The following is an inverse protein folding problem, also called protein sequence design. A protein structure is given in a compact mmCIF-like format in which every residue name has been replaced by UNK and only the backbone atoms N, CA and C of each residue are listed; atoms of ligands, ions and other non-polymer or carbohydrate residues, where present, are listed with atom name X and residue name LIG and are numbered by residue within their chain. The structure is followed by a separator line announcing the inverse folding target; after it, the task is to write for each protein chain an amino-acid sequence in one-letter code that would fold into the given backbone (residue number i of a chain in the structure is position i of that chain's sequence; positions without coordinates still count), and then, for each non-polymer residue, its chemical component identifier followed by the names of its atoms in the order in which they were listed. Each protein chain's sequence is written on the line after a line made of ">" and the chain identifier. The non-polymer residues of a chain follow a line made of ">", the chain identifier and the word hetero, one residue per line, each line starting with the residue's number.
data_IF_949591295431
#
_entry.id   IF_949591295431
#
_cell.length_a   1.000
_cell.length_b   1.000
_cell.length_c   1.000
_cell.angle_alpha   90.00
_cell.angle_beta   90.00
_cell.angle_gamma   90.00
#
_symmetry.space_group_name_H-M   'P 1'
#
loop_
_entity.id
_entity.type
_entity.pdbx_description
1 polymer ?
#
# COMPACT_ATOMS: atom_id res chain seq x y z
N UNK A 1 -82.79 21.94 -37.27
CA UNK A 1 -82.51 22.44 -35.78
C UNK A 1 -81.66 23.09 -35.96
N UNK A 2 -81.17 24.61 -36.49
CA UNK A 2 -80.24 25.43 -36.95
C UNK A 2 -80.38 26.58 -35.61
N UNK A 3 -79.36 26.49 -34.83
CA UNK A 3 -79.03 27.17 -33.83
C UNK A 3 -78.37 28.75 -34.67
N UNK A 4 -78.81 30.00 -33.61
CA UNK A 4 -78.32 31.34 -33.79
C UNK A 4 -76.87 31.43 -33.32
N UNK A 5 -76.62 32.49 -34.21
CA UNK A 5 -74.82 33.03 -34.10
C UNK A 5 -75.35 33.80 -32.78
N UNK A 6 -73.68 33.21 -31.71
CA UNK A 6 -74.02 34.48 -30.26
C UNK A 6 -73.46 35.71 -31.08
N UNK A 7 -73.52 37.08 -30.31
CA UNK A 7 -73.21 38.67 -30.38
C UNK A 7 -71.57 38.48 -29.84
N UNK A 8 -70.54 39.25 -30.04
CA UNK A 8 -68.93 39.24 -29.81
C UNK A 8 -69.11 39.66 -28.61
N UNK A 9 -68.58 39.18 -27.16
CA UNK A 9 -68.49 39.79 -25.98
C UNK A 9 -67.11 40.75 -26.12
N UNK A 10 -67.80 42.28 -25.61
CA UNK A 10 -66.87 43.02 -25.40
C UNK A 10 -65.16 42.73 -24.01
N UNK A 11 -64.27 43.40 -25.21
CA UNK A 11 -62.81 42.97 -24.16
C UNK A 11 -62.50 43.67 -23.05
N UNK A 12 -62.64 42.76 -21.96
CA UNK A 12 -62.38 42.97 -20.62
C UNK A 12 -61.42 44.05 -20.55
N UNK A 13 -60.99 45.18 -20.29
CA UNK A 13 -59.86 46.00 -20.16
C UNK A 13 -59.18 46.01 -18.42
N UNK A 14 -57.79 44.79 -18.97
CA UNK A 14 -56.62 44.97 -17.08
C UNK A 14 -56.02 44.25 -17.32
N UNK A 15 -55.34 43.77 -18.48
CA UNK A 15 -54.03 42.70 -18.33
C UNK A 15 -53.00 43.38 -17.82
N UNK A 16 -52.54 43.52 -17.08
CA UNK A 16 -51.36 44.38 -16.60
C UNK A 16 -49.52 43.98 -17.37
N UNK A 17 -49.18 44.52 -18.31
CA UNK A 17 -48.40 44.56 -19.07
C UNK A 17 -46.84 43.76 -18.02
N UNK A 18 -46.34 42.82 -18.75
CA UNK A 18 -45.09 42.49 -17.87
C UNK A 18 -44.27 43.06 -17.76
N UNK A 19 -43.33 44.05 -17.10
CA UNK A 19 -42.59 44.89 -16.44
C UNK A 19 -41.15 44.47 -17.23
N UNK A 20 -40.91 44.88 -18.23
CA UNK A 20 -39.52 44.90 -19.01
C UNK A 20 -38.28 44.67 -17.67
N UNK A 21 -37.63 43.49 -17.81
CA UNK A 21 -36.28 43.04 -16.85
C UNK A 21 -35.37 43.98 -17.61
N UNK A 22 -34.40 45.04 -17.22
CA UNK A 22 -33.65 45.13 -17.46
C UNK A 22 -32.99 44.58 -18.32
N UNK A 23 -32.04 44.77 -19.84
CA UNK A 23 -31.28 44.38 -20.26
C UNK A 23 -29.74 44.34 -19.87
N UNK A 24 -29.40 42.98 -18.96
CA UNK A 24 -28.25 42.80 -18.58
C UNK A 24 -27.05 43.54 -19.50
N UNK A 25 -26.31 44.11 -19.52
CA UNK A 25 -24.88 44.72 -19.99
C UNK A 25 -24.13 43.41 -20.57
N UNK A 26 -24.09 42.88 -22.05
CA UNK A 26 -23.57 41.47 -22.45
C UNK A 26 -22.14 41.83 -21.32
N UNK A 27 -21.92 40.94 -20.68
CA UNK A 27 -20.60 40.49 -19.67
C UNK A 27 -19.33 40.58 -21.13
N UNK A 28 -18.13 41.36 -21.14
CA UNK A 28 -17.35 41.34 -22.00
C UNK A 28 -16.42 40.24 -22.32
N UNK A 29 -16.87 39.42 -23.49
CA UNK A 29 -16.56 38.01 -24.02
C UNK A 29 -14.64 37.91 -23.92
N UNK A 30 -14.48 37.52 -22.41
CA UNK A 30 -13.24 37.05 -22.26
C UNK A 30 -12.66 36.29 -23.37
N UNK A 31 -11.62 37.21 -23.86
CA UNK A 31 -10.53 36.60 -25.06
C UNK A 31 -10.28 35.04 -24.95
N UNK A 32 -10.59 34.41 -25.51
CA UNK A 32 -10.71 33.23 -25.21
C UNK A 32 -9.16 32.52 -25.28
N UNK A 33 -9.05 31.68 -24.40
CA UNK A 33 -7.33 31.32 -24.00
C UNK A 33 -6.97 30.63 -25.30
N UNK A 34 -5.75 31.21 -26.06
CA UNK A 34 -5.29 30.39 -27.07
C UNK A 34 -5.16 28.93 -27.00
N UNK A 35 -6.07 28.42 -27.31
CA UNK A 35 -6.12 26.57 -27.19
C UNK A 35 -5.18 25.79 -27.31
N UNK A 36 -4.00 26.21 -27.74
CA UNK A 36 -2.53 25.35 -27.63
C UNK A 36 -1.22 26.20 -26.41
N UNK A 37 -1.66 26.18 -25.25
CA UNK A 37 -0.84 25.69 -24.56
C UNK A 37 -0.04 24.93 -24.80
N UNK A 38 1.25 24.49 -25.55
CA UNK A 38 2.30 23.68 -25.49
C UNK A 38 2.36 23.39 -23.98
N UNK A 39 2.11 21.90 -24.09
CA UNK A 39 1.47 21.50 -22.77
C UNK A 39 3.10 21.02 -21.75
N UNK A 40 3.17 22.00 -21.08
CA UNK A 40 4.48 22.80 -19.92
C UNK A 40 5.10 20.65 -19.30
N UNK A 41 5.46 20.15 -20.37
CA UNK A 41 5.66 18.71 -19.51
C UNK A 41 6.43 18.94 -18.44
N UNK A 42 6.06 18.12 -17.16
CA UNK A 42 7.21 18.22 -15.81
C UNK A 42 7.99 18.25 -15.48
N UNK A 43 8.91 19.25 -14.98
CA UNK A 43 10.64 18.54 -15.03
C UNK A 43 10.31 17.79 -13.52
N UNK A 44 11.72 16.66 -13.62
CA UNK A 44 11.59 16.24 -12.89
C UNK A 44 11.16 16.69 -11.20
N UNK A 45 11.67 18.06 -10.87
CA UNK A 45 11.98 18.50 -9.48
C UNK A 45 10.40 18.94 -9.11
N UNK A 46 9.53 19.39 -10.70
CA UNK A 46 8.31 19.74 -10.33
C UNK A 46 7.44 18.38 -10.08
N UNK A 47 7.72 17.11 -10.59
CA UNK A 47 7.17 16.06 -10.06
C UNK A 47 7.03 15.82 -8.76
N UNK A 48 8.45 15.37 -8.01
CA UNK A 48 8.54 15.27 -6.69
C UNK A 48 7.72 16.52 -5.67
N UNK A 49 7.91 17.81 -6.16
CA UNK A 49 7.18 18.88 -5.66
C UNK A 49 5.93 18.63 -5.40
N UNK A 50 4.66 18.39 -6.84
CA UNK A 50 3.74 18.06 -7.22
C UNK A 50 3.37 16.74 -6.04
N UNK A 51 4.11 15.68 -5.91
CA UNK A 51 4.10 14.44 -5.38
C UNK A 51 3.83 14.51 -3.84
N UNK A 52 4.36 15.17 -3.53
CA UNK A 52 4.46 16.00 -2.03
C UNK A 52 3.72 16.88 -1.22
N UNK A 53 3.24 17.66 -2.38
CA UNK A 53 1.75 18.18 -2.64
C UNK A 53 0.85 17.71 -2.66
N UNK A 54 0.18 16.69 -3.20
CA UNK A 54 -0.49 15.87 -3.58
C UNK A 54 -0.54 15.22 -1.88
N UNK A 55 0.24 14.64 -1.74
CA UNK A 55 0.29 13.57 -0.13
C UNK A 55 -0.21 14.53 1.30
N UNK A 56 0.14 16.06 0.75
CA UNK A 56 -0.11 17.11 2.12
C UNK A 56 -1.63 17.25 1.77
N UNK A 57 -2.46 17.45 0.82
CA UNK A 57 -3.74 17.54 0.62
C UNK A 57 -4.33 16.69 0.54
N UNK A 58 -3.77 15.08 0.51
CA UNK A 58 -4.61 13.91 0.70
C UNK A 58 -4.40 13.52 2.17
N UNK A 59 -4.07 14.49 3.08
CA UNK A 59 -3.68 13.82 4.60
C UNK A 59 -4.60 13.12 5.22
N UNK A 60 -5.85 13.75 5.37
CA UNK A 60 -7.18 13.03 5.62
C UNK A 60 -7.61 12.15 5.47
N UNK A 61 -7.47 11.62 3.85
CA UNK A 61 -8.11 10.37 3.38
C UNK A 61 -6.58 9.35 3.54
N UNK A 62 -5.49 9.46 3.44
CA UNK A 62 -4.31 8.94 3.76
C UNK A 62 -4.58 8.48 5.04
N UNK A 63 -4.94 9.82 5.82
CA UNK A 63 -4.71 8.82 7.46
C UNK A 63 -6.13 7.83 7.69
N UNK A 64 -7.75 8.18 6.84
CA UNK A 64 -8.61 7.09 7.50
C UNK A 64 -8.12 5.40 6.66
N UNK A 65 -7.13 5.53 5.62
CA UNK A 65 -6.70 4.61 4.80
C UNK A 65 -5.64 3.93 5.57
N UNK A 66 -5.12 4.73 6.44
CA UNK A 66 -4.21 4.30 7.27
C UNK A 66 -4.28 3.26 8.52
N UNK A 67 -5.37 4.02 8.68
CA UNK A 67 -5.81 3.44 10.23
C UNK A 67 -6.77 1.91 9.79
N UNK A 68 -7.38 1.89 8.84
CA UNK A 68 -7.99 0.87 8.06
C UNK A 68 -6.57 -0.56 7.63
N UNK A 69 -5.75 -0.11 6.88
CA UNK A 69 -4.52 -1.17 7.10
C UNK A 69 -4.15 -1.19 8.24
N UNK A 70 -3.97 -0.60 9.20
CA UNK A 70 -3.18 -0.85 10.53
C UNK A 70 -4.35 -1.59 11.36
N UNK A 71 -5.93 -1.34 11.33
CA UNK A 71 -6.48 -2.73 11.65
C UNK A 71 -7.01 -3.84 10.79
N UNK A 72 -6.39 -3.83 9.71
CA UNK A 72 -6.19 -4.73 8.60
C UNK A 72 -4.78 -5.84 9.38
N UNK A 73 -3.80 -4.95 9.87
CA UNK A 73 -3.10 -5.84 9.89
C UNK A 73 -2.68 -6.24 11.61
N UNK A 74 -3.22 -5.81 12.32
CA UNK A 74 -4.18 -6.06 13.71
C UNK A 74 -5.14 -7.28 13.74
N UNK A 75 -5.75 -7.40 12.71
CA UNK A 75 -6.54 -8.55 12.27
C UNK A 75 -6.00 -9.88 11.62
N UNK A 76 -5.01 -9.80 10.87
CA UNK A 76 -4.15 -10.33 10.03
C UNK A 76 -2.54 -11.32 11.31
N UNK A 77 -2.27 -10.71 11.80
CA UNK A 77 -1.05 -11.06 12.85
C UNK A 77 -1.49 -11.39 14.36
N UNK A 78 -2.74 -10.21 14.67
CA UNK A 78 -2.93 -10.40 16.24
C UNK A 78 -2.93 -11.72 16.86
N UNK A 79 -3.65 -12.82 16.26
CA UNK A 79 -4.14 -13.79 16.86
C UNK A 79 -2.81 -14.89 16.56
N UNK A 80 -1.81 -14.72 15.56
CA UNK A 80 -0.96 -15.10 15.58
C UNK A 80 0.34 -14.87 16.65
N UNK A 81 0.37 -13.99 16.91
CA UNK A 81 1.19 -12.64 17.91
C UNK A 81 0.53 -13.34 19.41
N UNK A 82 -0.59 -13.30 19.38
CA UNK A 82 -1.35 -13.46 21.09
C UNK A 82 -0.59 -15.09 21.10
N UNK A 83 -0.96 -15.78 20.25
CA UNK A 83 -0.25 -17.70 20.37
C UNK A 83 1.62 -17.13 20.52
N UNK A 84 1.98 -16.79 20.03
CA UNK A 84 3.21 -16.34 19.81
C UNK A 84 4.01 -16.02 21.66
N UNK A 85 3.45 -14.85 22.06
CA UNK A 85 3.40 -14.88 22.80
C UNK A 85 3.45 -15.70 24.42
N UNK A 86 1.88 -16.56 24.22
CA UNK A 86 1.57 -18.04 25.22
C UNK A 86 2.47 -18.45 25.01
N UNK A 87 3.08 -19.29 24.06
CA UNK A 87 3.93 -20.13 23.65
C UNK A 87 5.15 -19.82 24.30
N UNK A 88 5.92 -18.75 24.41
CA UNK A 88 7.03 -17.87 25.13
C UNK A 88 6.92 -18.05 26.06
N UNK A 89 5.90 -17.64 26.90
CA UNK A 89 5.81 -17.91 27.71
C UNK A 89 5.66 -18.93 28.35
N UNK A 90 5.00 -19.97 27.94
CA UNK A 90 4.74 -21.86 27.83
C UNK A 90 6.23 -22.43 28.01
N UNK A 91 6.83 -22.12 27.48
CA UNK A 91 8.07 -22.86 27.02
C UNK A 91 9.03 -22.35 27.73
N UNK A 92 9.14 -20.91 28.26
CA UNK A 92 10.43 -20.37 28.88
C UNK A 92 11.22 -20.04 27.84
N UNK A 93 10.78 -19.91 26.77
CA UNK A 93 11.70 -20.18 25.36
C UNK A 93 12.45 -18.10 25.18
N UNK A 94 13.89 -18.09 25.13
CA UNK A 94 14.64 -16.78 24.86
C UNK A 94 14.29 -16.66 23.07
N UNK A 95 13.55 -15.64 22.89
CA UNK A 95 12.59 -15.22 21.97
C UNK A 95 14.02 -14.91 21.04
N UNK A 96 15.13 -14.26 21.39
CA UNK A 96 16.44 -13.57 20.46
C UNK A 96 17.01 -14.75 20.29
N UNK A 97 17.00 -15.82 21.42
CA UNK A 97 18.09 -17.22 20.32
C UNK A 97 16.86 -18.20 19.10
N UNK A 98 15.46 -18.19 19.46
CA UNK A 98 14.89 -18.61 18.11
C UNK A 98 14.89 -17.64 17.32
N UNK A 99 14.85 -16.40 17.27
CA UNK A 99 14.88 -15.42 16.36
C UNK A 99 16.51 -15.55 15.61
N UNK A 100 17.31 -15.59 16.07
CA UNK A 100 18.85 -15.77 15.58
C UNK A 100 19.33 -17.61 14.75
N UNK A 101 18.35 -18.33 15.37
CA UNK A 101 18.16 -19.81 14.62
C UNK A 101 17.39 -19.45 13.28
N UNK A 102 15.96 -18.84 13.42
CA UNK A 102 15.41 -18.95 12.22
C UNK A 102 16.43 -18.12 10.67
N UNK A 103 16.77 -16.78 11.87
CA UNK A 103 17.64 -16.01 10.71
C UNK A 103 18.73 -17.12 9.89
N UNK A 104 19.71 -17.17 10.93
CA UNK A 104 20.83 -18.76 10.36
C UNK A 104 20.21 -19.33 9.42
N UNK A 105 19.29 -19.82 9.90
CA UNK A 105 18.30 -21.53 8.66
C UNK A 105 19.33 -22.51 8.76
N UNK A 106 20.46 -22.72 10.11
CA UNK A 106 21.27 -23.41 10.16
C UNK A 106 20.68 -24.71 10.91
N UNK A 107 19.31 -24.99 11.51
CA UNK A 107 18.39 -25.57 12.48
C UNK A 107 19.16 -26.62 13.34
N UNK A 108 20.28 -25.67 13.84
CA UNK A 108 21.22 -26.59 14.42
C UNK A 108 20.48 -26.75 15.93
N UNK A 109 19.43 -25.85 16.41
CA UNK A 109 18.40 -26.29 17.99
C UNK A 109 17.98 -27.30 17.50
N UNK A 110 16.92 -27.92 16.40
CA UNK A 110 16.27 -28.72 16.20
C UNK A 110 16.86 -30.18 16.70
N UNK A 111 18.27 -30.19 16.49
CA UNK A 111 19.07 -31.34 16.81
C UNK A 111 19.41 -31.45 18.77
N UNK A 112 19.58 -30.38 19.09
CA UNK A 112 19.79 -30.35 20.39
C UNK A 112 18.42 -30.33 21.61
N UNK A 113 17.61 -30.16 21.26
CA UNK A 113 16.10 -30.05 21.51
C UNK A 113 14.58 -30.62 20.92
N UNK A 114 14.60 -32.10 20.95
CA UNK A 114 13.58 -32.69 20.07
C UNK A 114 12.20 -32.66 20.27
N UNK A 115 12.14 -31.70 21.88
CA UNK A 115 11.18 -31.47 22.45
C UNK A 115 9.98 -30.31 21.54
N UNK A 116 11.22 -29.31 21.35
CA UNK A 116 10.85 -27.91 20.51
C UNK A 116 10.58 -28.04 19.09
N UNK A 117 10.99 -29.34 18.64
CA UNK A 117 10.55 -29.40 16.59
C UNK A 117 8.56 -29.02 16.84
N UNK A 118 8.33 -29.48 17.31
CA UNK A 118 6.89 -29.24 17.01
C UNK A 118 6.35 -27.63 17.09
N UNK A 119 7.00 -26.59 18.12
CA UNK A 119 6.82 -25.24 18.18
C UNK A 119 7.63 -24.81 17.53
N UNK A 120 8.37 -25.18 16.93
CA UNK A 120 9.72 -24.03 15.76
C UNK A 120 8.68 -24.40 14.53
N UNK A 121 8.40 -25.36 14.36
CA UNK A 121 7.95 -25.72 12.98
C UNK A 121 6.67 -25.25 12.80
N UNK A 122 6.14 -24.91 13.64
CA UNK A 122 4.80 -24.09 14.32
C UNK A 122 5.42 -22.66 13.88
N UNK A 123 6.36 -21.99 14.36
CA UNK A 123 6.81 -20.64 14.15
C UNK A 123 7.33 -20.28 12.84
N UNK A 124 7.55 -21.33 12.33
CA UNK A 124 8.29 -21.50 11.15
C UNK A 124 6.81 -21.49 9.71
N UNK A 125 5.96 -22.46 10.08
CA UNK A 125 4.57 -21.96 9.65
C UNK A 125 3.66 -20.45 9.63
N UNK A 126 3.80 -20.19 11.00
CA UNK A 126 3.38 -18.91 11.28
C UNK A 126 4.25 -17.91 10.47
N UNK A 127 5.54 -18.01 10.65
CA UNK A 127 6.41 -16.62 9.88
C UNK A 127 6.20 -16.83 8.40
N UNK A 128 5.94 -18.15 7.88
CA UNK A 128 5.95 -18.22 6.13
C UNK A 128 4.22 -17.87 5.89
N UNK A 129 3.32 -17.87 6.27
CA UNK A 129 1.83 -17.40 6.21
C UNK A 129 1.61 -15.76 6.82
N UNK A 130 2.88 -15.41 7.62
CA UNK A 130 2.84 -14.35 8.19
C UNK A 130 3.59 -13.18 6.92
N UNK A 131 4.20 -13.88 6.15
CA UNK A 131 5.27 -13.36 4.51
C UNK A 131 4.39 -12.92 4.10
N UNK A 132 3.44 -14.19 3.47
CA UNK A 132 2.62 -14.04 2.35
C UNK A 132 1.74 -12.80 2.96
N UNK A 133 1.25 -12.97 3.88
CA UNK A 133 0.28 -11.71 4.32
C UNK A 133 0.99 -10.68 4.51
N UNK A 134 2.21 -10.36 4.68
CA UNK A 134 2.65 -8.59 4.74
C UNK A 134 2.51 -8.48 3.57
N UNK A 135 2.48 -9.37 2.19
CA UNK A 135 2.73 -9.36 1.07
C UNK A 135 1.15 -9.13 0.54
N UNK A 136 0.52 -9.29 0.37
CA UNK A 136 -1.27 -9.30 0.33
C UNK A 136 -1.31 -7.50 0.72
N UNK A 137 -0.87 -7.22 2.15
CA UNK A 137 -1.61 -6.33 2.95
C UNK A 137 -0.54 -5.31 2.26
N UNK A 138 0.48 -5.39 1.68
CA UNK A 138 1.20 -4.13 1.01
C UNK A 138 1.22 -4.21 -0.46
N UNK A 139 0.89 -4.95 -1.31
CA UNK A 139 0.16 -4.78 -2.47
C UNK A 139 -1.38 -3.74 -2.61
N UNK A 140 -1.93 -3.97 -1.38
CA UNK A 140 -3.43 -3.52 -1.05
C UNK A 140 -3.04 -2.10 -0.61
N UNK A 141 -2.06 -2.13 0.41
CA UNK A 141 -1.71 -0.76 0.99
C UNK A 141 -1.19 0.47 -0.29
N UNK A 142 -0.49 -0.42 -1.56
CA UNK A 142 0.07 0.64 -2.39
C UNK A 142 -1.34 1.06 -3.46
N UNK A 143 -1.75 0.18 -3.71
CA UNK A 143 -3.04 0.12 -4.79
C UNK A 143 -3.90 1.52 -4.24
N UNK A 144 -4.07 1.25 -2.95
CA UNK A 144 -5.04 2.11 -2.19
C UNK A 144 -4.91 3.41 -2.08
N UNK A 145 -3.48 3.94 -2.00
CA UNK A 145 -2.79 4.82 -1.59
C UNK A 145 -2.52 5.64 -2.74
N UNK A 146 -2.05 4.74 -4.16
CA UNK A 146 -1.92 5.13 -5.35
C UNK A 146 -3.86 5.89 -5.76
N UNK A 147 -4.65 4.97 -5.87
CA UNK A 147 -6.18 5.32 -5.93
C UNK A 147 -6.31 6.62 -5.06
N UNK A 148 -6.13 6.83 -4.01
CA UNK A 148 -6.41 8.15 -3.14
C UNK A 148 -5.89 9.07 -3.15
N UNK A 149 -4.68 9.06 -3.83
CA UNK A 149 -3.60 10.09 -4.36
C UNK A 149 -3.96 10.61 -6.05
N UNK A 150 -4.44 9.91 -6.62
CA UNK A 150 -4.60 10.20 -7.92
C UNK A 150 -6.12 10.98 -8.26
N UNK A 151 -7.36 10.19 -7.20
CA UNK A 151 -8.47 10.77 -6.90
C UNK A 151 -7.82 12.43 -6.61
N UNK A 152 -7.53 13.35 -5.71
CA UNK A 152 -7.04 13.95 -5.08
C UNK A 152 -6.27 15.10 -6.54
N UNK A 153 -5.48 13.71 -7.52
CA UNK A 153 -4.73 15.16 -8.70
C UNK A 153 -5.73 15.05 -10.04
N UNK A 154 -6.58 14.55 -9.94
CA UNK A 154 -8.06 14.57 -10.80
C UNK A 154 -8.83 15.29 -10.26
N UNK A 155 -8.74 15.78 -9.56
CA UNK A 155 -9.89 16.78 -8.61
C UNK A 155 -10.92 16.43 -8.48
N UNK A 156 -11.28 15.27 -7.97
CA UNK A 156 -12.26 14.21 -7.95
C UNK A 156 -12.19 13.34 -7.01
N UNK A 157 -12.37 13.67 -5.63
CA UNK A 157 -11.33 12.49 -4.60
C UNK A 157 -12.58 11.24 -4.30
N UNK A 158 -11.74 10.22 -4.55
CA UNK A 158 -12.48 8.82 -4.04
C UNK A 158 -12.71 8.78 -2.80
N UNK A 159 -13.51 8.12 -2.48
CA UNK A 159 -13.71 7.79 -0.79
C UNK A 159 -13.26 6.58 -0.88
N UNK A 160 -12.62 6.15 0.40
CA UNK A 160 -12.37 4.78 0.93
C UNK A 160 -12.83 3.72 0.53
N UNK A 161 -14.33 3.18 0.46
CA UNK A 161 -14.44 2.04 -0.35
C UNK A 161 -14.22 2.21 -1.44
N UNK A 162 -14.08 2.95 -2.21
CA UNK A 162 -13.95 3.32 -3.68
C UNK A 162 -12.51 2.34 -3.84
N UNK A 163 -12.10 3.60 -3.17
CA UNK A 163 -10.50 3.00 -3.29
C UNK A 163 -9.75 1.73 -3.09
N UNK A 164 -10.34 0.63 -1.85
CA UNK A 164 -10.52 -0.49 -1.64
C UNK A 164 -10.84 -1.46 -2.65
N UNK A 165 -12.29 -1.18 -3.12
CA UNK A 165 -12.59 -1.19 -4.35
C UNK A 165 -11.90 -1.62 -5.41
N UNK A 166 -11.45 -0.45 -5.86
CA UNK A 166 -10.47 -0.53 -6.94
C UNK A 166 -9.19 -1.29 -6.31
N UNK A 167 -8.55 -1.20 -5.55
CA UNK A 167 -7.63 -2.38 -4.72
C UNK A 167 -7.81 -3.77 -5.31
N UNK A 168 -8.87 -3.84 -4.63
CA UNK A 168 -9.73 -6.01 -4.63
C UNK A 168 -9.61 -6.05 -6.45
N UNK A 169 -9.51 -4.98 -7.32
CA UNK A 169 -9.86 -5.34 -9.05
C UNK A 169 -8.72 -5.27 -9.48
N UNK A 170 -7.70 -4.61 -9.07
CA UNK A 170 -6.42 -4.94 -9.57
C UNK A 170 -5.52 -5.62 -8.35
N UNK A 171 -5.64 -6.17 -7.87
CA UNK A 171 -4.90 -7.08 -7.13
C UNK A 171 -4.07 -8.32 -7.75
N UNK A 172 -4.55 -8.68 -8.41
CA UNK A 172 -4.05 -9.79 -8.94
C UNK A 172 -2.59 -9.48 -10.48
N UNK A 173 -3.26 -8.46 -10.68
CA UNK A 173 -2.36 -8.03 -11.88
C UNK A 173 -1.60 -6.74 -10.91
N UNK A 174 -1.58 -6.16 -9.87
CA UNK A 174 -0.71 -6.03 -9.01
C UNK A 174 0.54 -6.38 -8.62
N UNK A 175 0.50 -8.16 -8.39
CA UNK A 175 0.49 -9.17 -7.67
C UNK A 175 1.65 -9.90 -8.75
N UNK A 176 1.07 -9.83 -9.57
CA UNK A 176 1.40 -10.93 -11.11
C UNK A 176 2.55 -10.04 -11.67
N UNK A 177 2.93 -8.58 -12.07
CA UNK A 177 3.48 -7.23 -12.14
C UNK A 177 4.22 -7.03 -10.86
N UNK A 178 4.18 -7.33 -9.74
CA UNK A 178 5.31 -6.77 -8.26
C UNK A 178 6.06 -8.34 -8.29
N UNK A 179 5.82 -9.79 -9.16
CA UNK A 179 6.72 -11.00 -8.93
C UNK A 179 7.09 -10.76 -10.20
N UNK A 180 6.91 -10.23 -11.17
CA UNK A 180 7.96 -9.96 -12.50
C UNK A 180 9.06 -9.23 -12.23
N UNK A 181 8.84 -8.37 -11.70
CA UNK A 181 9.62 -7.37 -11.45
C UNK A 181 10.42 -8.00 -9.98
N UNK A 182 9.90 -8.23 -9.35
CA UNK A 182 10.23 -8.92 -7.87
C UNK A 182 11.55 -10.22 -8.86
N UNK A 183 11.00 -11.35 -9.42
CA UNK A 183 12.16 -12.00 -10.12
C UNK A 183 13.13 -11.59 -11.09
N UNK A 184 13.16 -10.26 -11.86
CA UNK A 184 13.95 -9.53 -12.47
C UNK A 184 15.14 -9.02 -11.69
N UNK A 185 14.76 -8.32 -10.44
CA UNK A 185 15.28 -7.61 -9.64
C UNK A 185 16.51 -8.50 -8.89
N UNK A 186 15.99 -9.72 -8.71
CA UNK A 186 16.51 -10.60 -7.98
C UNK A 186 17.61 -11.72 -9.00
N UNK A 187 17.20 -11.79 -9.98
CA UNK A 187 18.06 -12.26 -11.00
C UNK A 187 19.23 -11.16 -11.23
N UNK A 188 18.92 -10.02 -11.23
CA UNK A 188 20.03 -8.65 -11.34
C UNK A 188 20.94 -8.82 -10.53
N UNK A 189 20.46 -8.85 -8.93
CA UNK A 189 21.19 -8.94 -7.51
C UNK A 189 22.11 -10.22 -7.89
N UNK A 190 21.53 -11.60 -8.71
CA UNK A 190 22.36 -12.57 -8.14
C UNK A 190 23.63 -12.11 -9.24
N UNK A 191 23.06 -11.50 -10.34
CA UNK A 191 24.29 -11.50 -10.95
C UNK A 191 25.61 -10.40 -10.97
N UNK A 192 24.94 -9.88 -9.91
CA UNK A 192 26.11 -8.81 -9.37
C UNK A 192 26.71 -9.11 -8.41
N UNK A 193 26.18 -9.90 -7.24
CA UNK A 193 26.43 -10.55 -6.33
C UNK A 193 27.67 -11.54 -6.83
N UNK A 194 27.18 -12.87 -8.39
CA UNK A 194 28.48 -13.11 -9.09
C UNK A 194 29.53 -12.03 -9.39
N UNK A 195 29.19 -11.31 -10.02
CA UNK A 195 30.56 -10.31 -10.35
C UNK A 195 31.45 -10.05 -9.45
N UNK A 196 30.40 -9.54 -8.28
CA UNK A 196 31.45 -8.73 -7.08
C UNK A 196 32.10 -9.80 -7.08
N UNK A 197 31.74 -11.13 -6.48
CA UNK A 197 32.67 -12.05 -5.72
C UNK A 197 33.35 -12.50 -6.87
N UNK A 198 33.77 -12.58 -8.04
CA UNK A 198 34.70 -12.73 -9.31
C UNK A 198 35.50 -11.89 -8.76
N UNK A 199 35.13 -10.21 -8.71
CA UNK A 199 36.20 -9.42 -8.97
C UNK A 199 37.12 -9.22 -7.84
N UNK A 200 35.96 -9.08 -6.45
CA UNK A 200 36.75 -8.87 -5.10
C UNK A 200 37.31 -9.83 -3.96
N UNK A 201 36.97 -11.20 -4.79
CA UNK A 201 37.26 -12.66 -4.27
C UNK A 201 36.29 -13.00 -3.46
N UNK A 202 35.45 -13.97 -3.10
CA UNK A 202 34.89 -15.12 -2.59
C UNK A 202 34.18 -14.30 -1.40
N UNK A 203 32.53 -13.76 -0.87
CA UNK A 203 32.61 -12.60 -0.17
C UNK A 203 32.83 -13.78 1.36
N UNK A 204 34.10 -13.32 1.82
CA UNK A 204 34.92 -13.68 3.71
C UNK A 204 33.34 -13.57 4.15
N UNK A 205 32.53 -14.15 5.24
CA UNK A 205 31.57 -13.54 5.79
C UNK A 205 30.82 -12.12 5.96
N UNK A 206 29.79 -12.45 4.74
CA UNK A 206 28.78 -11.18 4.92
C UNK A 206 29.65 -9.75 4.76
N UNK A 207 29.88 -9.21 3.62
CA UNK A 207 30.19 -7.92 3.67
C UNK A 207 28.83 -7.21 3.19
N UNK A 208 27.93 -6.58 4.08
CA UNK A 208 26.38 -5.58 4.56
C UNK A 208 26.86 -4.69 3.33
N UNK A 209 28.02 -4.29 3.05
CA UNK A 209 28.41 -3.14 2.32
C UNK A 209 28.13 -3.50 0.77
N UNK A 210 28.45 -4.47 0.25
CA UNK A 210 28.71 -5.33 -0.87
C UNK A 210 27.26 -5.69 -0.88
N UNK A 211 26.50 -6.37 -0.46
CA UNK A 211 24.91 -6.58 0.06
C UNK A 211 24.27 -5.36 -0.57
N UNK A 212 24.38 -3.92 0.07
CA UNK A 212 23.61 -2.95 -0.15
C UNK A 212 24.10 -2.24 -1.87
N UNK A 213 25.48 -2.44 -1.96
CA UNK A 213 25.67 -1.81 -3.73
C UNK A 213 24.75 -2.71 -4.31
N UNK A 214 24.93 -4.01 -4.15
CA UNK A 214 24.07 -5.13 -4.78
C UNK A 214 22.32 -4.17 -4.82
N UNK A 215 21.73 -4.88 -3.99
CA UNK A 215 20.38 -3.75 -3.75
C UNK A 215 19.92 -3.06 -4.26
N UNK A 216 21.45 -1.61 -4.27
CA UNK A 216 20.84 -0.13 -4.91
C UNK A 216 20.79 -0.25 -6.39
N UNK A 217 22.03 -1.48 -7.38
CA UNK A 217 21.99 -1.27 -8.56
C UNK A 217 21.11 -1.99 -8.87
N UNK A 218 20.39 -3.16 -8.11
CA UNK A 218 19.35 -3.96 -8.59
C UNK A 218 18.00 -2.92 -8.42
N UNK A 219 17.78 -1.70 -7.69
CA UNK A 219 17.08 -1.64 -7.66
C UNK A 219 16.94 -0.73 -8.71
N UNK A 220 18.21 0.35 -9.17
CA UNK A 220 18.68 1.02 -10.08
C UNK A 220 18.12 0.18 -11.81
N UNK A 221 17.85 -1.30 -11.52
CA UNK A 221 17.79 -1.36 -13.02
C UNK A 221 16.20 -2.01 -12.91
N UNK A 222 15.63 -1.56 -11.98
CA UNK A 222 14.00 -1.43 -12.35
C UNK A 222 13.49 -0.13 -12.42
N UNK A 223 14.25 0.98 -12.73
CA UNK A 223 14.22 2.47 -13.23
C UNK A 223 12.68 2.12 -14.82
N UNK A 224 13.07 1.34 -15.77
CA UNK A 224 11.65 1.07 -16.84
C UNK A 224 10.53 0.99 -16.42
N UNK A 225 10.56 0.31 -14.90
CA UNK A 225 9.27 -0.10 -14.40
C UNK A 225 8.76 0.76 -13.08
N UNK A 226 8.70 1.98 -13.25
CA UNK A 226 8.83 3.07 -12.41
C UNK A 226 7.16 3.58 -12.61
N UNK A 227 6.99 3.37 -13.47
CA UNK A 227 5.51 3.31 -13.71
C UNK A 227 4.41 2.23 -13.54
N UNK A 228 4.82 1.13 -13.07
CA UNK A 228 3.82 -0.09 -13.70
C UNK A 228 2.68 0.28 -12.68
N UNK A 229 2.98 0.03 -11.21
CA UNK A 229 1.98 0.32 -10.57
C UNK A 229 0.53 0.93 -11.17
N UNK A 230 1.09 2.80 -11.17
CA UNK A 230 0.26 3.77 -11.23
C UNK A 230 -0.49 3.18 -12.94
N UNK A 231 0.71 2.56 -13.80
CA UNK A 231 -0.31 2.01 -14.66
C UNK A 231 -1.43 1.42 -14.98
N UNK A 232 -1.33 0.00 -13.72
CA UNK A 232 -2.43 -0.95 -13.36
C UNK A 232 -3.33 -0.20 -12.66
N UNK A 233 -3.24 0.59 -11.75
CA UNK A 233 -4.13 1.14 -10.80
C UNK A 233 -4.73 2.30 -11.67
N UNK A 234 -4.30 3.34 -12.09
CA UNK A 234 -4.83 4.12 -12.85
C UNK A 234 -5.27 4.03 -14.50
N UNK A 235 -4.70 3.49 -14.84
CA UNK A 235 -4.50 2.40 -16.49
C UNK A 235 -5.58 1.30 -16.86
N UNK A 236 -6.11 1.10 -16.29
CA UNK A 236 -6.63 -0.19 -16.18
C UNK A 236 -6.48 -1.05 -17.20
N UNK A 237 -4.93 -1.67 -17.20
CA UNK A 237 -4.44 -2.03 -18.06
C UNK A 237 -3.65 -3.74 -17.23
N UNK A 238 -3.60 -4.62 -18.23
CA UNK A 238 -3.17 -6.28 -17.88
C UNK A 238 -1.61 -5.95 -17.38
N UNK A 239 -1.31 -6.79 -16.57
CA UNK A 239 0.69 -6.85 -15.90
C UNK A 239 1.42 -6.43 -17.36
N UNK A 240 1.58 -7.21 -18.37
CA UNK A 240 2.72 -7.25 -19.41
C UNK A 240 1.93 -5.89 -20.01
N UNK A 241 0.78 -5.08 -20.61
CA UNK A 241 0.56 -4.24 -21.41
C UNK A 241 1.26 -2.56 -20.24
N UNK A 242 1.16 -3.01 -18.60
CA UNK A 242 1.51 -2.03 -18.28
C UNK A 242 3.42 -1.58 -18.02
N UNK A 243 3.50 -3.26 -18.03
CA UNK A 243 5.12 -3.21 -18.29
C UNK A 243 5.53 -2.35 -19.51
N UNK A 244 4.84 -2.60 -20.69
CA UNK A 244 5.46 -2.16 -22.12
C UNK A 244 5.07 -0.60 -22.28
N UNK A 245 3.71 -0.17 -21.72
CA UNK A 245 3.74 1.13 -21.58
C UNK A 245 4.94 1.64 -20.36
N UNK A 246 5.18 1.45 -19.62
CA UNK A 246 6.44 1.73 -18.25
C UNK A 246 7.19 1.64 -18.99
N UNK A 247 8.09 0.62 -19.83
CA UNK A 247 9.26 0.97 -20.53
C UNK A 247 9.33 2.04 -21.61
N UNK A 248 8.16 2.02 -22.09
CA UNK A 248 7.96 3.36 -23.30
C UNK A 248 8.13 4.48 -22.80
N UNK A 249 7.47 4.58 -21.50
CA UNK A 249 7.44 6.17 -20.62
C UNK A 249 8.83 6.20 -20.15
N UNK A 250 9.40 5.29 -20.01
CA UNK A 250 10.77 5.58 -19.30
C UNK A 250 11.65 6.17 -20.30
N UNK A 251 11.54 5.22 -21.64
CA UNK A 251 12.64 5.59 -22.64
C UNK A 251 12.34 6.83 -23.10
N UNK A 252 11.00 7.49 -23.31
CA UNK A 252 10.46 9.14 -23.44
C UNK A 252 10.86 9.57 -22.40
N UNK A 253 11.15 9.63 -21.22
CA UNK A 253 11.24 10.40 -19.85
C UNK A 253 12.23 10.03 -18.76
N UNK A 254 13.74 9.45 -19.13
CA UNK A 254 13.93 8.47 -18.32
C UNK A 254 14.38 9.58 -16.79
N UNK A 255 15.05 10.50 -17.00
CA UNK A 255 15.21 11.33 -16.21
C UNK A 255 13.85 11.57 -14.85
N UNK A 256 12.92 11.44 -15.25
CA UNK A 256 11.38 11.52 -14.90
C UNK A 256 11.77 10.01 -13.97
N UNK A 257 11.70 8.93 -14.74
CA UNK A 257 11.30 7.69 -14.10
C UNK A 257 12.58 7.61 -13.12
N UNK A 258 13.88 7.94 -13.16
CA UNK A 258 15.10 7.76 -12.72
C UNK A 258 14.78 8.46 -11.03
N UNK A 259 14.40 9.80 -11.28
CA UNK A 259 13.77 10.45 -9.81
C UNK A 259 12.91 9.88 -9.05
N UNK A 260 11.60 9.01 -9.55
CA UNK A 260 10.65 8.62 -8.99
C UNK A 260 11.38 7.37 -8.49
N UNK A 261 12.51 6.39 -9.02
CA UNK A 261 12.68 5.23 -8.43
C UNK A 261 13.50 5.99 -7.04
N UNK A 262 14.67 7.11 -7.57
CA UNK A 262 15.31 7.40 -6.35
C UNK A 262 14.71 7.75 -5.18
N UNK A 263 13.70 8.63 -5.61
CA UNK A 263 12.48 8.60 -3.96
C UNK A 263 12.09 7.49 -3.84
N UNK A 264 11.92 6.41 -4.43
CA UNK A 264 11.67 5.62 -3.95
C UNK A 264 12.55 4.36 -3.10
N UNK A 265 14.16 4.58 -3.45
CA UNK A 265 14.98 4.12 -2.77
C UNK A 265 15.54 5.00 -1.15
N UNK A 266 15.16 6.08 -1.47
CA UNK A 266 15.57 6.79 -0.75
C UNK A 266 14.37 6.71 1.09
N UNK A 267 13.13 6.18 0.28
CA UNK A 267 11.87 5.96 1.26
C UNK A 267 12.07 4.29 1.65
N UNK A 268 12.79 3.83 0.96
CA UNK A 268 13.13 2.34 1.42
C UNK A 268 13.88 2.61 2.52
N UNK A 269 14.99 3.43 2.12
CA UNK A 269 16.30 3.78 3.19
C UNK A 269 15.40 3.63 4.93
N UNK A 270 14.69 4.85 4.70
CA UNK A 270 14.15 5.46 5.95
C UNK A 270 13.06 4.63 6.40
N UNK A 271 12.21 3.75 5.63
CA UNK A 271 11.92 2.38 6.29
C UNK A 271 12.46 1.45 6.66
N UNK A 272 13.51 1.04 6.34
CA UNK A 272 14.34 0.31 7.49
C UNK A 272 15.17 0.65 8.63
N UNK A 273 15.68 1.86 8.32
CA UNK A 273 15.83 3.09 9.58
C UNK A 273 14.60 2.81 10.45
N UNK A 274 13.65 3.50 10.09
CA UNK A 274 12.35 3.61 11.00
C UNK A 274 11.81 2.13 11.63
N UNK A 275 12.03 0.94 10.82
CA UNK A 275 11.71 -0.39 11.80
C UNK A 275 13.39 -0.56 12.67
N UNK A 276 14.41 -0.57 12.35
CA UNK A 276 15.02 -0.47 13.08
C UNK A 276 15.04 0.26 14.64
N UNK A 277 14.31 1.66 14.36
CA UNK A 277 14.76 2.87 15.29
C UNK A 277 13.03 2.18 16.02
N UNK A 278 12.36 2.01 15.46
CA UNK A 278 11.35 1.97 15.56
C UNK A 278 11.10 0.39 16.60
N UNK A 279 11.71 -0.66 16.31
CA UNK A 279 12.22 -1.93 17.13
C UNK A 279 12.61 -1.77 18.40
N UNK A 280 13.74 -1.18 18.21
CA UNK A 280 14.65 -0.50 19.01
C UNK A 280 13.87 0.34 20.41
N UNK A 281 12.84 1.50 19.90
CA UNK A 281 12.20 1.93 20.42
C UNK A 281 10.42 1.14 21.44
N UNK A 282 10.15 0.35 21.22
CA UNK A 282 9.82 -0.90 21.31
C UNK A 282 10.23 -1.85 22.52
N UNK A 283 11.47 -1.86 22.27
CA UNK A 283 12.06 -2.88 23.05
C UNK A 283 12.83 -2.32 24.34
N UNK A 284 12.63 -0.82 24.17
CA UNK A 284 13.34 -0.09 25.36
C UNK A 284 12.04 0.50 25.94
N UNK A 285 10.83 0.25 25.76
CA UNK A 285 9.16 0.88 26.43
C UNK A 285 9.18 -0.35 26.55
N UNK A 286 8.83 -1.62 26.12
CA UNK A 286 9.14 -2.79 26.91
C UNK A 286 9.83 -3.26 28.02
N UNK A 287 11.02 -2.90 27.94
CA UNK A 287 11.98 -2.49 29.36
C UNK A 287 11.68 -2.22 30.72
N UNK A 288 10.82 -0.59 29.93
CA UNK A 288 10.80 0.25 30.92
C UNK A 288 9.37 -0.16 31.14
N UNK A 289 8.63 -0.38 30.99
CA UNK A 289 6.96 -1.03 31.50
C UNK A 289 7.34 -2.18 31.91
N UNK A 290 8.33 -3.16 32.47
CA UNK A 290 8.82 -4.31 32.78
C UNK A 290 8.10 -5.27 32.63
N UNK A 291 7.48 -5.33 30.80
CA UNK A 291 7.52 -6.39 29.89
C UNK A 291 8.24 -7.92 30.33
N UNK A 292 8.29 -8.31 31.50
CA UNK A 292 8.83 -9.66 31.87
C UNK A 292 7.49 -10.41 31.29
N UNK A 293 7.68 -11.37 30.06
CA UNK A 293 6.25 -12.46 30.22
C UNK A 293 6.91 -13.08 31.50
N UNK A 294 7.79 -13.46 32.23
CA UNK A 294 8.08 -14.59 33.86
C UNK A 294 7.55 -13.69 34.73
N UNK A 295 6.66 -12.52 34.75
CA UNK A 295 6.27 -11.70 35.71
C UNK A 295 4.89 -12.25 36.23
N UNK A 296 4.38 -13.20 35.51
CA UNK A 296 2.93 -13.84 35.39
C UNK A 296 2.00 -13.44 34.72
N UNK A 297 0.52 -13.32 35.27
CA UNK A 297 -0.21 -13.29 33.95
C UNK A 297 -0.61 -11.77 33.54
N UNK A 298 -0.15 -10.35 34.51
CA UNK A 298 -0.06 -9.32 34.25
C UNK A 298 0.49 -8.89 33.04
N UNK A 299 1.94 -9.43 33.32
CA UNK A 299 2.96 -9.84 32.36
C UNK A 299 2.69 -9.55 31.03
N UNK A 300 2.05 -10.93 31.25
CA UNK A 300 1.68 -11.41 29.78
C UNK A 300 0.50 -10.72 29.06
N UNK A 301 -0.45 -10.37 29.34
CA UNK A 301 -1.93 -9.39 29.29
C UNK A 301 -0.83 -8.06 28.59
N UNK A 302 -0.10 -7.57 29.32
CA UNK A 302 0.72 -6.40 28.99
C UNK A 302 1.07 -6.13 27.87
N UNK A 303 2.34 -7.25 27.42
CA UNK A 303 2.90 -7.56 26.65
C UNK A 303 1.76 -8.43 25.44
N UNK A 304 1.23 -8.91 25.40
CA UNK A 304 0.21 -8.85 24.84
C UNK A 304 -0.44 -7.61 23.84
N UNK A 305 -1.62 -6.62 24.89
CA UNK A 305 -1.70 -5.20 24.60
C UNK A 305 -0.71 -4.27 23.58
N UNK A 306 0.35 -4.55 24.31
CA UNK A 306 1.29 -3.32 23.80
C UNK A 306 1.73 -4.08 22.27
N UNK A 307 2.32 -5.24 21.87
CA UNK A 307 2.48 -5.78 20.73
C UNK A 307 1.23 -6.30 19.60
N UNK A 308 -0.16 -5.73 20.47
CA UNK A 308 -1.31 -5.51 18.74
C UNK A 308 -0.99 -4.27 18.73
N UNK A 309 -0.62 -3.31 19.50
CA UNK A 309 -0.66 -1.90 19.48
C UNK A 309 0.41 -1.80 18.78
N UNK A 310 1.93 -2.42 18.80
CA UNK A 310 2.45 -2.13 17.87
C UNK A 310 2.34 -2.66 16.42
N UNK A 311 1.64 -3.59 16.28
CA UNK A 311 1.20 -3.84 14.94
C UNK A 311 0.53 -3.37 14.13
N UNK A 312 -0.71 -2.75 15.09
CA UNK A 312 -1.08 -1.71 14.91
C UNK A 312 -0.94 -0.58 13.84
N UNK A 313 0.28 -0.19 14.46
CA UNK A 313 1.10 0.97 14.27
C UNK A 313 1.93 0.98 13.25
N UNK A 314 2.42 -0.37 13.27
CA UNK A 314 3.76 -1.16 11.86
C UNK A 314 2.66 -0.49 10.47
N UNK A 315 1.48 -1.30 10.78
CA UNK A 315 0.03 -1.47 9.48
C UNK A 315 0.30 0.32 9.15
N UNK A 316 -0.18 1.01 9.94
CA UNK A 316 -0.27 2.19 9.69
C UNK A 316 0.66 3.00 9.04
N UNK A 317 1.68 2.73 9.04
CA UNK A 317 3.45 2.98 9.08
C UNK A 317 3.51 2.88 7.35
N UNK A 318 3.56 1.08 7.48
CA UNK A 318 3.53 0.73 5.89
C UNK A 318 2.97 1.55 5.11
N UNK A 319 1.41 1.36 5.02
CA UNK A 319 0.48 2.23 4.31
C UNK A 319 1.48 3.35 3.67
N UNK A 320 1.75 4.36 4.93
CA UNK A 320 1.88 6.02 4.65
C UNK A 320 3.24 6.00 4.44
N UNK A 321 4.33 4.83 4.25
CA UNK A 321 5.13 4.98 3.26
C UNK A 321 4.91 4.72 2.29
N UNK A 322 3.60 3.64 1.59
CA UNK A 322 3.74 3.09 0.29
C UNK A 322 3.01 4.52 -0.64
N UNK A 323 2.02 5.12 0.25
CA UNK A 323 1.09 6.08 0.07
C UNK A 323 2.76 7.47 -0.67
N UNK A 324 3.35 7.64 0.00
CA UNK A 324 4.46 8.65 0.07
C UNK A 324 5.22 8.28 -0.95
N UNK A 325 5.66 6.84 -1.07
CA UNK A 325 6.63 6.83 -2.34
C UNK A 325 5.88 6.39 -4.03
N UNK A 326 4.75 6.01 -3.47
CA UNK A 326 3.37 6.28 -4.93
C UNK A 326 3.18 7.81 -5.28
N UNK A 327 3.18 9.00 -4.45
CA UNK A 327 3.10 10.40 -4.63
C UNK A 327 3.27 10.71 -5.98
N UNK A 328 4.84 10.44 -5.93
CA UNK A 328 5.65 10.76 -6.81
C UNK A 328 5.38 10.29 -8.45
N UNK A 329 4.89 8.96 -8.57
CA UNK A 329 4.85 8.11 -9.42
C UNK A 329 2.99 8.50 -9.95
N UNK A 330 2.20 8.88 -9.24
CA UNK A 330 1.19 9.12 -9.29
C UNK A 330 1.25 10.87 -10.19
N UNK A 331 2.10 11.83 -9.98
CA UNK A 331 2.20 12.92 -9.98
C UNK A 331 2.60 12.65 -11.36
N UNK A 332 3.86 11.94 -12.07
CA UNK A 332 4.41 11.71 -12.88
C UNK A 332 3.52 11.06 -13.73
N UNK A 333 3.11 9.99 -13.45
CA UNK A 333 1.99 9.36 -14.65
C UNK A 333 0.40 10.22 -15.14
N UNK A 334 -0.15 10.73 -14.02
CA UNK A 334 -0.81 12.16 -14.68
C UNK A 334 -0.17 12.86 -15.17
N UNK A 335 0.93 13.27 -14.99
CA UNK A 335 1.33 14.94 -15.99
C UNK A 335 1.94 14.17 -17.68
N UNK A 336 2.05 12.59 -17.62
CA UNK A 336 2.53 12.40 -18.84
C UNK A 336 1.52 11.93 -19.94
N UNK A 337 0.41 11.45 -18.96
CA UNK A 337 -0.65 10.44 -19.52
C UNK A 337 -1.76 11.12 -19.71
N UNK A 338 -1.95 11.87 -18.77
CA UNK A 338 -3.56 12.43 -18.20
C UNK A 338 -4.65 11.56 -18.42
N UNK A 339 -4.25 10.07 -18.10
CA UNK A 339 -5.01 9.29 -18.29
C UNK A 339 -5.30 8.56 -16.51
N UNK A 340 -6.87 8.58 -16.09
CA UNK A 340 -7.48 8.39 -14.51
C UNK A 340 -8.72 7.38 -14.97
N UNK A 341 -8.59 7.07 -15.98
CA UNK A 341 -9.96 6.28 -16.66
C UNK A 341 -10.12 5.03 -15.48
N UNK A 342 -9.42 4.49 -15.20
CA UNK A 342 -8.89 3.07 -13.61
C UNK A 342 -9.70 3.52 -12.54
N UNK A 343 -9.79 4.98 -12.20
CA UNK A 343 -10.70 5.27 -11.30
C UNK A 343 -12.20 5.27 -11.35
N UNK A 344 -13.00 6.07 -12.91
CA UNK A 344 -14.74 5.74 -12.97
C UNK A 344 -14.85 4.39 -12.81
N UNK A 345 -14.31 3.51 -13.37
CA UNK A 345 -14.85 2.33 -12.77
C UNK A 345 -14.79 1.30 -11.50
N UNK A 346 -13.98 2.54 -10.91
CA UNK A 346 -14.25 2.15 -8.88
C UNK A 346 -15.40 2.99 -8.23
N UNK A 347 -15.79 4.03 -9.19
CA UNK A 347 -16.65 4.71 -8.49
C UNK A 347 -17.60 4.43 -8.25
N UNK A 348 -18.92 4.27 -7.62
CA UNK A 348 -19.99 3.52 -7.26
C UNK A 348 -20.92 5.58 -7.33
N UNK A 349 -22.05 5.10 -7.63
CA UNK A 349 -23.23 6.21 -7.85
C UNK A 349 -24.30 6.07 -6.78
N UNK A 350 -24.29 6.59 -5.56
CA UNK A 350 -24.67 6.31 -4.34
C UNK A 350 -24.67 6.17 -3.11
N UNK A 351 -25.60 5.62 -2.21
CA UNK A 351 -24.67 4.81 -0.91
C UNK A 351 -23.98 3.63 -1.57
N UNK A 352 -23.35 3.65 -0.28
CA UNK A 352 -21.90 2.04 -0.57
C UNK A 352 -22.93 0.96 -0.77
N UNK A 353 -22.52 0.14 -2.25
CA UNK A 353 -23.26 -1.04 -2.41
C UNK A 353 -22.94 -2.13 -1.38
N UNK A 354 -24.46 -2.86 -1.48
CA UNK A 354 -24.63 -4.18 -0.83
C UNK A 354 -23.76 -5.16 -0.99
N UNK A 355 -23.14 -5.43 0.27
CA UNK A 355 -22.65 -6.83 -0.27
C UNK A 355 -20.68 -6.53 -0.42
N UNK A 356 -20.22 -4.81 0.44
CA UNK A 356 -18.85 -4.93 0.21
C UNK A 356 -17.82 -5.53 0.97
N UNK A 357 -16.93 -5.91 -0.37
CA UNK A 357 -15.75 -6.87 0.53
C UNK A 357 -14.78 -6.50 1.22
N UNK A 358 -14.26 -6.03 2.39
CA UNK A 358 -13.02 -5.84 2.98
C UNK A 358 -11.77 -6.44 2.33
N UNK A 359 -11.82 -7.14 2.47
CA UNK A 359 -10.53 -8.32 2.17
C UNK A 359 -10.50 -8.87 0.60
N UNK A 360 -9.50 -8.49 0.13
CA UNK A 360 -9.60 -9.32 -1.16
C UNK A 360 -9.90 -11.69 -0.76
N UNK A 361 -10.10 -12.05 -1.64
CA UNK A 361 -10.52 -13.54 -1.46
C UNK A 361 -8.95 -13.98 -1.29
N UNK A 362 -7.83 -13.79 -1.67
CA UNK A 362 -5.87 -14.50 -1.68
C UNK A 362 -5.49 -13.97 -0.47
N UNK A 363 -6.44 -12.85 0.64
CA UNK A 363 -5.91 -12.33 1.66
C UNK A 363 -7.13 -12.89 3.03
N UNK A 364 -8.19 -13.22 2.47
CA UNK A 364 -9.02 -14.38 3.19
C UNK A 364 -8.78 -15.34 3.20
N UNK A 365 -8.56 -16.14 2.42
CA UNK A 365 -7.42 -17.80 2.39
C UNK A 365 -6.56 -17.70 3.46
N UNK A 366 -5.62 -16.57 2.86
CA UNK A 366 -4.48 -16.56 4.08
C UNK A 366 -4.96 -16.21 5.58
N UNK A 367 -6.13 -15.71 5.69
CA UNK A 367 -6.17 -14.82 7.00
C UNK A 367 -6.85 -16.67 7.62
N UNK A 368 -7.25 -17.28 6.99
CA UNK A 368 -8.43 -18.39 7.63
C UNK A 368 -6.84 -19.65 7.51
N UNK A 369 -5.97 -19.17 6.61
CA UNK A 369 -5.07 -20.42 7.11
C UNK A 369 -3.84 -20.07 8.39
N UNK A 370 -3.93 -18.55 8.32
CA UNK A 370 -3.41 -18.18 10.00
C UNK A 370 -4.07 -18.33 11.12
N UNK A 371 -5.26 -18.32 10.88
CA UNK A 371 -6.66 -18.51 12.08
C UNK A 371 -6.21 -20.17 12.27
N UNK A 372 -6.42 -20.70 11.37
CA UNK A 372 -6.17 -22.45 11.29
C UNK A 372 -4.91 -22.78 11.88
N UNK A 373 -3.70 -22.27 10.98
CA UNK A 373 -2.72 -22.64 12.19
C UNK A 373 -2.24 -22.56 13.31
N UNK A 374 -2.92 -21.19 13.59
CA UNK A 374 -3.06 -20.30 15.30
C UNK A 374 -3.71 -21.32 16.45
N UNK A 375 -4.98 -21.88 15.91
CA UNK A 375 -5.75 -22.66 16.24
C UNK A 375 -5.13 -24.36 16.59
N UNK A 376 -5.01 -24.29 15.33
CA UNK A 376 -3.92 -26.19 15.71
C UNK A 376 -2.98 -25.76 16.46
N UNK A 377 -2.09 -24.78 16.83
CA UNK A 377 -0.99 -24.45 17.67
C UNK A 377 -1.07 -24.38 19.09
N UNK A 378 -2.67 -23.38 19.50
CA UNK A 378 -3.20 -23.79 20.64
C UNK A 378 -3.96 -25.14 21.01
N UNK A 379 -4.19 -25.67 20.55
CA UNK A 379 -4.80 -27.16 20.71
C UNK A 379 -3.42 -28.28 20.63
N UNK A 380 -2.72 -28.12 20.43
CA UNK A 380 -1.02 -28.96 20.48
C UNK A 380 -0.36 -28.18 21.89
N UNK A 381 -0.94 -26.92 22.56
CA UNK A 381 -0.50 -26.26 23.75
C UNK A 381 -0.59 -27.83 25.14
N UNK A 382 0.25 -28.57 25.40
CA UNK A 382 -0.17 -29.25 26.92
C UNK A 382 -1.28 -28.28 27.60
N UNK A 383 -2.11 -28.72 28.33
CA UNK A 383 -2.89 -27.88 29.24
C UNK A 383 -2.31 -27.71 30.95
N UNK A 384 -2.40 -26.20 30.63
CA UNK A 384 -1.47 -25.21 31.68
C UNK A 384 -2.39 -26.24 33.28
N UNK A 385 -1.52 -27.32 34.19
CA UNK A 385 -1.47 -27.60 35.09
C UNK A 385 -1.39 -26.52 36.42
#
# INVERSE_FOLDING_TARGET
>A
MIEPPSEPGEPTPGEPTPSAEPVQPAEPVQPAEPATRAYDLPTARRVVGAGLQLALASTADLRRASIYIGLLALGAFGPALVFLILTVDHFDLDLAVVLEDLASGEGLYFYENPELVGPLLFFEALAGVGVLLLFAISIDAQAIGIAVLAGHAATRPIRLPEAVSRARQVFWRLLGASLVVGLYSSVIQGVIRVVMALLLGPPGLINPALDFVAATLATLATVPFAYLATGIVLGDVAPIEALRRSTRLFRARPTIALVVVLFTLVTSAIQVFALGAGLDLVAFVGAALGLDVTAGGAGVVLAMVFSLAAVTAFGSLLFTIAALVSAPQVAAFLGLTFYAGGLERARAEGPRPAGFRWVTRPMEVSLLAMAGVTLLGVLTLPPVG
#
